data_IF_535803750749
#
_entry.id   IF_535803750749
#
_cell.length_a   1.000
_cell.length_b   1.000
_cell.length_c   1.000
_cell.angle_alpha   90.00
_cell.angle_beta   90.00
_cell.angle_gamma   90.00
#
_symmetry.space_group_name_H-M   'P 1'
#
loop_
_entity.id
_entity.type
_entity.pdbx_description
1 polymer ?
#
# COMPACT_ATOMS: atom_id res chain seq x y z
N UNK A 1 -0.17 10.76 -7.41
CA UNK A 1 -1.57 9.46 -7.34
C UNK A 1 -2.77 10.57 -7.36
N UNK A 2 -3.37 9.88 -8.37
CA UNK A 2 -4.76 10.66 -8.76
C UNK A 2 -5.92 9.59 -7.98
N UNK A 3 -7.17 10.59 -7.77
CA UNK A 3 -8.40 9.79 -7.33
C UNK A 3 -8.54 8.25 -8.39
N UNK A 4 -8.24 8.47 -9.56
CA UNK A 4 -8.72 7.54 -10.51
C UNK A 4 -7.73 6.18 -10.40
N UNK A 5 -6.41 6.41 -10.34
CA UNK A 5 -5.79 5.71 -9.45
C UNK A 5 -5.34 4.92 -8.22
N UNK A 6 -6.09 5.29 -7.66
CA UNK A 6 -6.42 5.20 -5.88
C UNK A 6 -7.49 4.10 -6.14
N UNK A 7 -8.95 4.74 -6.88
CA UNK A 7 -9.83 3.76 -6.26
C UNK A 7 -9.35 2.56 -7.56
N UNK A 8 -8.61 2.07 -8.23
CA UNK A 8 -8.11 1.11 -8.76
C UNK A 8 -7.25 0.54 -8.26
N UNK A 9 -6.57 1.17 -7.38
CA UNK A 9 -5.81 0.45 -6.10
C UNK A 9 -6.30 -0.54 -5.34
N UNK A 10 -7.76 0.46 -4.80
CA UNK A 10 -8.34 0.06 -3.80
C UNK A 10 -9.27 -1.10 -4.26
N UNK A 11 -9.96 -1.09 -5.23
CA UNK A 11 -10.39 -2.28 -5.55
C UNK A 11 -9.60 -3.39 -5.82
N UNK A 12 -7.70 -3.47 -6.61
CA UNK A 12 -6.85 -4.52 -6.43
C UNK A 12 -6.79 -5.16 -5.01
N UNK A 13 -6.77 -3.98 -4.06
CA UNK A 13 -6.02 -4.83 -2.53
C UNK A 13 -7.52 -5.29 -2.06
N UNK A 14 -8.83 -4.97 -2.51
CA UNK A 14 -9.76 -6.00 -1.96
C UNK A 14 -9.66 -6.99 -2.64
N UNK A 15 -9.63 -7.50 -3.90
CA UNK A 15 -9.36 -8.49 -4.50
C UNK A 15 -8.30 -9.26 -4.17
N UNK A 16 -7.03 -8.75 -4.07
CA UNK A 16 -6.20 -9.84 -3.03
C UNK A 16 -6.40 -10.47 -1.79
N UNK A 17 -7.50 -9.10 -0.96
CA UNK A 17 -7.81 -9.68 0.61
C UNK A 17 -9.15 -11.29 0.82
N UNK A 18 -9.40 -11.17 -0.77
CA UNK A 18 -10.46 -12.47 -1.15
C UNK A 18 -9.67 -13.51 -1.53
N UNK A 19 -8.08 -13.39 -2.43
CA UNK A 19 -7.17 -14.54 -2.38
C UNK A 19 -6.39 -14.97 -2.24
N UNK A 20 -5.57 -15.84 -2.38
CA UNK A 20 -4.55 -16.31 -1.30
C UNK A 20 -3.27 -15.60 -2.46
N UNK A 21 -2.77 -14.23 -2.39
CA UNK A 21 -2.05 -13.77 -3.05
C UNK A 21 -0.49 -14.02 -2.37
N UNK A 22 0.50 -14.00 -3.93
CA UNK A 22 1.72 -14.02 -3.31
C UNK A 22 2.72 -12.77 -3.20
N UNK A 23 3.05 -13.15 -2.31
CA UNK A 23 4.40 -11.89 -2.01
C UNK A 23 4.02 -10.86 -3.39
N UNK A 24 4.77 -11.20 -4.51
CA UNK A 24 4.96 -9.88 -5.43
C UNK A 24 3.69 -9.49 -5.71
N UNK A 25 2.94 -10.30 -5.50
CA UNK A 25 1.52 -9.03 -5.95
C UNK A 25 1.23 -8.12 -4.81
N UNK A 26 1.83 -8.60 -3.48
CA UNK A 26 1.45 -7.31 -2.16
C UNK A 26 2.62 -6.01 -2.87
N UNK A 27 3.66 -6.92 -2.93
CA UNK A 27 5.06 -5.97 -3.36
C UNK A 27 4.74 -4.65 -4.58
N UNK A 28 3.72 -5.53 -5.53
CA UNK A 28 3.59 -4.30 -6.49
C UNK A 28 2.67 -3.39 -6.37
N UNK A 29 1.38 -3.58 -5.60
CA UNK A 29 0.54 -2.38 -4.94
C UNK A 29 1.54 -1.87 -3.68
N UNK A 30 2.15 -1.57 -3.52
CA UNK A 30 3.44 -1.17 -2.28
C UNK A 30 3.81 -0.58 -3.01
N UNK A 31 4.76 -0.56 -3.88
CA UNK A 31 5.35 0.08 -5.35
C UNK A 31 4.57 1.34 -5.61
N UNK A 32 3.12 0.44 -5.60
CA UNK A 32 2.77 1.70 -6.60
C UNK A 32 1.47 2.59 -5.86
N UNK A 33 1.23 2.49 -4.09
CA UNK A 33 1.32 3.39 -3.20
C UNK A 33 2.42 4.13 -3.01
N UNK A 34 3.72 3.80 -3.21
CA UNK A 34 4.54 4.63 -2.98
C UNK A 34 5.69 4.43 -1.96
N UNK A 35 5.28 2.95 -1.65
CA UNK A 35 6.56 2.43 -0.52
C UNK A 35 7.60 2.03 -1.77
N UNK A 36 9.28 1.80 -0.72
CA UNK A 36 10.30 1.69 -1.51
C UNK A 36 10.83 0.58 -0.55
N UNK A 37 11.29 -0.57 -1.03
CA UNK A 37 12.34 -1.82 -0.64
C UNK A 37 13.27 -1.24 0.43
N UNK A 38 13.23 -1.02 1.52
CA UNK A 38 14.47 -0.88 1.79
C UNK A 38 15.44 -2.16 2.79
N UNK A 39 16.74 -2.34 2.23
CA UNK A 39 17.33 -3.76 2.99
C UNK A 39 17.30 -3.37 4.29
N UNK A 40 17.34 -3.59 5.48
CA UNK A 40 17.73 -3.82 6.70
C UNK A 40 17.66 -4.90 7.54
N UNK A 41 18.84 -4.84 8.10
CA UNK A 41 18.92 -6.31 8.95
C UNK A 41 19.12 -7.14 8.01
N UNK A 42 18.28 -8.49 7.69
CA UNK A 42 18.18 -10.11 7.15
C UNK A 42 17.12 -9.41 6.31
N UNK A 43 15.84 -8.64 6.38
CA UNK A 43 14.78 -8.93 6.02
C UNK A 43 14.47 -7.74 5.17
N UNK A 44 13.63 -7.41 3.89
CA UNK A 44 13.31 -6.31 3.21
C UNK A 44 12.12 -5.70 3.66
N UNK A 45 12.74 -4.36 4.26
CA UNK A 45 11.69 -3.31 4.77
C UNK A 45 10.29 -2.65 3.41
N UNK A 46 9.09 -2.10 3.83
CA UNK A 46 8.85 -1.48 2.74
C UNK A 46 8.17 0.15 2.99
N UNK A 47 9.05 0.98 2.93
CA UNK A 47 8.80 1.84 3.90
C UNK A 47 8.14 3.11 2.93
N UNK A 48 7.30 4.03 3.35
CA UNK A 48 6.84 4.73 2.38
C UNK A 48 7.27 6.01 2.54
N UNK A 49 7.64 6.69 0.85
CA UNK A 49 8.77 7.90 1.37
C UNK A 49 7.88 8.90 1.17
N UNK A 50 6.27 8.95 0.82
CA UNK A 50 5.25 10.14 0.84
C UNK A 50 4.90 10.31 2.13
N UNK A 51 4.63 9.48 3.02
CA UNK A 51 4.05 9.21 4.70
C UNK A 51 5.00 8.92 5.29
N UNK A 52 5.60 9.94 6.09
CA UNK A 52 6.57 9.49 7.14
C UNK A 52 5.66 8.78 8.73
N UNK A 53 4.92 9.42 8.55
CA UNK A 53 4.08 8.67 9.99
C UNK A 53 3.74 6.89 9.48
N UNK A 54 3.46 6.73 8.72
CA UNK A 54 3.37 4.76 8.43
C UNK A 54 4.50 4.08 8.56
N UNK A 55 4.28 2.97 9.46
CA UNK A 55 5.30 2.65 9.68
C UNK A 55 5.98 1.31 8.76
N UNK A 56 6.89 1.47 8.61
CA UNK A 56 7.60 0.07 7.69
C UNK A 56 6.82 -1.13 7.65
N UNK A 57 6.28 -1.73 6.57
CA UNK A 57 6.20 -2.97 6.09
C UNK A 57 6.65 -4.22 5.65
N UNK A 58 6.64 -5.33 6.51
CA UNK A 58 7.83 -6.20 6.16
C UNK A 58 6.73 -6.80 4.97
N UNK A 59 7.24 -7.22 4.14
CA UNK A 59 6.43 -8.31 3.14
C UNK A 59 7.82 -9.05 2.67
N UNK A 60 7.12 -10.65 3.20
CA UNK A 60 8.29 -11.91 2.53
C UNK A 60 8.54 -11.50 1.16
N UNK A 61 10.25 -12.37 1.16
CA UNK A 61 10.75 -12.29 -0.15
C UNK A 61 10.71 -13.22 -0.70
N UNK A 62 8.96 -14.14 -0.73
CA UNK A 62 8.96 -15.59 -1.50
C UNK A 62 9.02 -15.97 -2.61
N UNK A 63 9.09 -14.56 -3.80
CA UNK A 63 8.68 -14.52 -5.13
C UNK A 63 7.39 -15.39 -5.26
N UNK A 64 7.41 -17.28 -4.91
CA UNK A 64 6.67 -17.48 -5.45
C UNK A 64 5.47 -18.59 -4.67
N UNK A 65 5.96 -18.05 -3.67
CA UNK A 65 4.83 -18.30 -2.40
C UNK A 65 3.99 -17.58 -1.83
N UNK A 66 2.82 -18.17 -1.44
CA UNK A 66 1.39 -17.88 -1.19
C UNK A 66 1.53 -16.89 0.34
N UNK A 67 1.03 -15.99 0.89
CA UNK A 67 0.73 -15.46 1.87
C UNK A 67 0.37 -16.11 3.23
N UNK A 68 1.25 -16.48 4.39
CA UNK A 68 0.09 -16.85 5.31
C UNK A 68 -1.15 -15.92 5.27
N UNK A 69 -2.15 -16.83 6.49
CA UNK A 69 -3.69 -15.69 6.09
C UNK A 69 -3.20 -14.67 7.15
N UNK A 70 -2.54 -14.90 8.33
CA UNK A 70 -2.15 -13.87 9.46
C UNK A 70 -1.59 -12.91 9.02
N UNK A 71 -0.05 -13.21 8.21
CA UNK A 71 0.39 -12.01 7.16
C UNK A 71 -0.23 -11.36 6.09
N UNK A 72 -0.82 -12.14 5.72
CA UNK A 72 -1.96 -11.84 4.65
C UNK A 72 -2.78 -10.22 5.09
N UNK A 73 -3.30 -10.48 5.94
CA UNK A 73 -4.03 -9.52 6.57
C UNK A 73 -3.35 -8.60 7.32
N UNK A 74 -2.61 -8.60 8.16
CA UNK A 74 -1.83 -7.42 8.43
C UNK A 74 -1.22 -7.19 7.28
N UNK A 75 -0.80 -7.57 6.40
CA UNK A 75 0.00 -6.70 5.19
C UNK A 75 -1.51 -5.71 4.68
N UNK A 76 -2.25 -6.14 4.27
CA UNK A 76 -3.50 -5.81 3.70
C UNK A 76 -3.89 -4.66 4.79
N UNK A 77 -3.81 -4.72 5.84
CA UNK A 77 -4.57 -4.07 6.55
C UNK A 77 -3.62 -2.63 6.50
N UNK A 78 -2.41 -2.68 7.08
CA UNK A 78 -1.16 -1.64 6.83
C UNK A 78 -1.24 -0.81 5.22
N UNK A 79 -1.42 -1.75 4.09
CA UNK A 79 -1.85 -0.89 2.64
C UNK A 79 -2.45 -0.23 2.81
N UNK A 80 -3.82 -0.52 3.45
CA UNK A 80 -5.48 0.33 3.61
C UNK A 80 -5.55 1.63 4.44
N UNK A 81 -4.07 1.70 5.32
CA UNK A 81 -4.03 2.78 5.89
C UNK A 81 -3.29 3.33 5.12
N UNK A 82 -2.27 3.20 4.01
CA UNK A 82 -1.35 4.02 2.77
C UNK A 82 -2.44 4.64 1.96
N UNK A 83 -3.42 3.30 1.48
CA UNK A 83 -4.75 4.09 0.62
C UNK A 83 -5.69 5.13 1.36
N UNK A 84 -5.81 5.33 2.59
CA UNK A 84 -6.50 6.11 3.30
C UNK A 84 -5.88 7.50 3.08
N UNK A 85 -4.35 7.35 3.77
CA UNK A 85 -3.78 8.52 3.71
C UNK A 85 -3.70 9.29 2.00
N UNK A 86 -3.66 8.73 1.24
CA UNK A 86 -3.65 9.41 -0.31
C UNK A 86 -4.77 9.70 -0.37
N UNK A 87 -5.88 9.42 0.33
CA UNK A 87 -7.14 9.93 -0.09
C UNK A 87 -7.80 10.81 0.45
N UNK A 88 -7.10 10.98 1.92
CA UNK A 88 -6.91 12.09 2.50
C UNK A 88 -6.10 13.36 1.85
N UNK A 89 -5.02 12.97 1.48
CA UNK A 89 -3.86 14.11 0.69
C UNK A 89 -5.01 14.55 -0.33
N UNK A 90 -5.20 13.73 -1.24
CA UNK A 90 -5.98 13.88 -2.57
C UNK A 90 -7.11 14.56 -2.21
N UNK A 91 -8.08 14.82 -1.07
CA UNK A 91 -9.45 15.11 -0.85
C UNK A 91 -8.88 16.24 -0.40
N UNK A 92 -7.61 16.79 0.20
CA UNK A 92 -7.37 18.47 0.45
C UNK A 92 -6.77 19.00 -0.20
N UNK A 93 -6.25 18.12 -1.76
CA UNK A 93 -6.08 19.01 -2.83
C UNK A 93 -7.48 19.74 -3.52
N UNK A 94 -8.30 18.71 -3.80
CA UNK A 94 -9.58 18.97 -4.30
C UNK A 94 -10.33 20.25 -3.63
N UNK A 95 -10.54 20.23 -2.05
CA UNK A 95 -10.63 20.62 -1.11
C UNK A 95 -10.01 22.32 -1.63
N UNK A 96 -8.92 22.42 -1.36
CA UNK A 96 -8.05 23.25 -1.82
C UNK A 96 -8.53 23.93 -3.51
N UNK A 97 -8.47 23.43 -4.68
CA UNK A 97 -8.89 23.90 -5.67
C UNK A 97 -10.01 24.42 -5.64
N UNK A 98 -10.95 23.60 -4.97
CA UNK A 98 -12.45 24.41 -5.18
C UNK A 98 -12.85 25.35 -4.45
N UNK A 99 -11.90 25.71 -3.37
CA UNK A 99 -12.11 26.61 -2.34
C UNK A 99 -11.08 28.39 -3.01
N UNK A 100 -10.90 27.89 -3.97
CA UNK A 100 -9.97 29.15 -4.56
C UNK A 100 -11.00 30.23 -5.83
N UNK A 101 -12.27 30.19 -5.38
CA UNK A 101 -12.73 31.17 -6.11
C UNK A 101 -12.49 32.33 -5.74
#
# INVERSE_FOLDING_TARGET
>A
MNRKKLDKLRRTLEGLRRQSPKALEIQKVAKQLGRKRVKRGKEPVWESLEFQHLRPLSIPDHGGRDLSPGVLRATVNQLEDDLNSWDERITQQELTVSGRK
#
